data_IF_578097639420
#
_entry.id   IF_578097639420
#
_cell.length_a   1.000
_cell.length_b   1.000
_cell.length_c   1.000
_cell.angle_alpha   90.00
_cell.angle_beta   90.00
_cell.angle_gamma   90.00
#
_symmetry.space_group_name_H-M   'P 1'
#
loop_
_entity.id
_entity.type
_entity.pdbx_description
1 polymer ?
#
# COMPACT_ATOMS: atom_id res chain seq x y z
N UNK A 1 -3.17 -2.29 22.84
CA UNK A 1 -2.40 -2.62 22.46
C UNK A 1 -2.29 -3.22 20.90
N UNK A 2 -1.94 -2.06 19.74
CA UNK A 2 -1.69 -2.43 18.47
C UNK A 2 -0.52 -1.90 17.68
N UNK A 3 -0.42 -2.87 17.27
CA UNK A 3 1.23 -2.70 16.52
C UNK A 3 0.69 -1.81 14.92
N UNK A 4 1.97 -0.90 14.52
CA UNK A 4 1.60 -0.34 13.32
C UNK A 4 0.93 -0.67 12.30
N UNK A 5 0.80 -1.75 11.58
CA UNK A 5 0.42 -2.73 10.43
C UNK A 5 -1.23 -1.96 10.83
N UNK A 6 -1.57 -2.75 11.79
CA UNK A 6 -2.84 -2.39 12.66
C UNK A 6 -3.44 -0.98 12.82
N UNK A 7 -2.54 -0.02 13.01
CA UNK A 7 -3.19 1.29 13.01
C UNK A 7 -3.48 1.89 11.96
N UNK A 8 -1.92 1.36 11.10
CA UNK A 8 -2.12 2.02 9.49
C UNK A 8 -3.36 1.25 8.58
N UNK A 9 -3.95 0.04 8.84
CA UNK A 9 -4.92 -0.30 8.08
C UNK A 9 -6.30 0.17 8.54
N UNK A 10 -6.14 0.80 10.01
CA UNK A 10 -7.21 1.41 10.78
C UNK A 10 -7.49 2.93 10.39
N UNK A 11 -6.13 3.58 10.16
CA UNK A 11 -6.21 4.72 9.14
C UNK A 11 -6.88 4.68 7.68
N UNK A 12 -6.21 3.67 7.18
CA UNK A 12 -7.18 3.40 5.79
C UNK A 12 -8.79 3.54 5.77
N UNK A 13 -9.39 2.61 6.51
CA UNK A 13 -10.42 2.54 6.88
C UNK A 13 -10.95 4.04 7.03
N UNK A 14 -10.82 4.69 8.28
CA UNK A 14 -11.24 6.10 8.62
C UNK A 14 -11.02 7.26 7.19
N UNK A 15 -10.08 6.91 6.89
CA UNK A 15 -9.47 7.77 5.65
C UNK A 15 -10.58 7.54 4.45
N UNK A 16 -11.14 6.37 4.51
CA UNK A 16 -11.83 6.35 3.43
C UNK A 16 -11.44 5.74 2.12
N UNK A 17 -10.43 4.38 2.55
CA UNK A 17 -10.09 3.67 1.41
C UNK A 17 -11.24 2.63 1.24
N UNK A 18 -11.45 2.27 -0.03
CA UNK A 18 -12.11 1.40 -0.36
C UNK A 18 -11.97 0.21 -1.91
N UNK A 19 -10.19 0.54 -2.20
CA UNK A 19 -9.95 -0.31 -2.69
C UNK A 19 -8.27 -1.05 -2.15
N UNK A 20 -8.15 -2.09 -2.11
CA UNK A 20 -6.87 -2.46 -1.65
C UNK A 20 -6.47 -3.74 -2.55
N UNK A 21 -5.26 -3.37 -3.13
CA UNK A 21 -4.67 -4.69 -3.74
C UNK A 21 -3.35 -4.91 -3.24
N UNK A 22 -2.87 -5.75 -3.69
CA UNK A 22 -1.36 -6.56 -2.66
C UNK A 22 -1.29 -7.58 -3.65
N UNK A 23 0.27 -7.76 -3.73
CA UNK A 23 0.65 -8.95 -3.50
C UNK A 23 1.24 -9.52 -2.10
N UNK A 24 1.47 -11.00 -1.99
CA UNK A 24 2.06 -11.12 -0.05
C UNK A 24 3.38 -11.33 0.18
N UNK A 25 4.01 -10.16 0.74
CA UNK A 25 5.44 -9.62 1.11
C UNK A 25 5.24 -9.88 2.37
N UNK A 26 6.37 -10.56 3.27
CA UNK A 26 6.13 -10.10 4.55
C UNK A 26 7.31 -8.83 4.65
N UNK A 27 7.10 -7.49 5.66
CA UNK A 27 6.12 -7.60 6.19
C UNK A 27 4.93 -7.00 6.10
N UNK A 28 4.36 -6.60 4.74
CA UNK A 28 3.22 -5.73 4.49
C UNK A 28 2.07 -6.68 4.54
N UNK A 29 1.78 -7.95 4.57
CA UNK A 29 0.82 -9.18 4.56
C UNK A 29 -0.17 -8.58 5.18
N UNK A 30 0.22 -8.39 6.44
CA UNK A 30 -0.39 -7.62 7.82
C UNK A 30 -1.68 -6.84 7.73
N UNK A 31 -0.91 -5.55 7.51
CA UNK A 31 -1.52 -4.53 7.13
C UNK A 31 -2.89 -4.93 6.17
N UNK A 32 -2.50 -5.72 4.92
CA UNK A 32 -3.82 -5.89 4.09
C UNK A 32 -5.08 -7.30 4.91
N UNK A 33 -4.46 -7.74 5.82
CA UNK A 33 -5.45 -8.52 6.55
C UNK A 33 -6.14 -7.55 7.77
N UNK A 34 -5.40 -6.99 8.10
CA UNK A 34 -5.99 -5.87 9.23
C UNK A 34 -7.30 -4.92 8.28
N UNK A 35 -6.69 -4.49 7.17
CA UNK A 35 -7.70 -3.82 6.57
C UNK A 35 -9.27 -4.35 5.80
N UNK A 36 -8.77 -5.35 5.54
CA UNK A 36 -10.12 -6.46 5.68
C UNK A 36 -10.64 -6.72 6.34
N UNK A 37 -10.30 -7.29 7.40
CA UNK A 37 -10.64 -7.59 9.12
C UNK A 37 -12.00 -6.11 9.16
N UNK A 38 -11.14 -5.21 9.29
CA UNK A 38 -11.81 -3.91 9.86
C UNK A 38 -13.40 -3.24 8.78
N UNK A 39 -13.13 -3.75 7.23
CA UNK A 39 -14.04 -4.34 6.18
C UNK A 39 -14.94 -4.65 6.47
N UNK A 40 -14.80 -6.08 6.50
CA UNK A 40 -15.94 -6.66 7.12
C UNK A 40 -16.65 -6.35 8.28
N UNK A 41 -16.40 -5.42 8.84
CA UNK A 41 -17.15 -5.03 10.06
C UNK A 41 -17.53 -3.36 10.10
N UNK A 42 -17.07 -3.03 8.95
CA UNK A 42 -16.95 -1.46 8.89
C UNK A 42 -17.69 -1.00 7.39
N UNK A 43 -17.64 -1.95 6.77
CA UNK A 43 -18.01 -1.16 5.40
C UNK A 43 -18.91 -2.39 4.68
N UNK A 44 -19.70 -3.09 5.18
CA UNK A 44 -20.97 -3.53 4.89
C UNK A 44 -22.31 -2.61 5.18
N UNK A 45 -22.66 -2.61 4.18
CA UNK A 45 -24.19 -1.39 4.19
C UNK A 45 -25.34 -2.09 5.22
N UNK A 46 -25.54 -2.40 6.05
CA UNK A 46 -26.77 -2.94 6.45
C UNK A 46 -27.61 -3.30 6.51
N UNK A 47 -28.18 -2.47 4.98
CA UNK A 47 -29.54 -2.95 4.69
C UNK A 47 -29.60 -3.42 3.66
N UNK A 48 -28.62 -3.77 2.53
CA UNK A 48 -28.43 -4.75 1.51
C UNK A 48 -27.60 -5.75 1.57
N UNK A 49 -26.57 -5.63 2.88
CA UNK A 49 -25.53 -6.59 3.19
C UNK A 49 -24.30 -6.58 1.81
N UNK A 50 -24.08 -5.31 0.97
CA UNK A 50 -23.57 -5.37 0.30
C UNK A 50 -21.89 -4.78 0.93
N UNK A 51 -21.06 -5.27 0.29
CA UNK A 51 -19.50 -4.98 0.54
C UNK A 51 -19.34 -3.01 0.09
N UNK A 52 -18.87 -2.86 0.41
CA UNK A 52 -18.27 -1.31 -0.04
C UNK A 52 -17.11 -0.90 -0.05
N UNK A 53 -16.54 -2.10 -0.43
CA UNK A 53 -15.02 -2.35 -0.49
C UNK A 53 -14.42 -3.42 -1.35
N UNK A 54 -13.25 -3.55 -1.84
CA UNK A 54 -13.13 -4.61 -2.61
C UNK A 54 -11.21 -4.48 -2.00
N UNK A 55 -10.95 -6.23 -2.20
CA UNK A 55 -9.74 -6.62 -1.28
C UNK A 55 -9.27 -7.51 -2.47
N UNK A 56 -7.98 -6.85 -3.18
CA UNK A 56 -7.69 -8.18 -4.30
C UNK A 56 -6.03 -8.58 -3.96
N UNK A 57 -5.90 -9.98 -3.82
CA UNK A 57 -4.85 -10.99 -3.77
C UNK A 57 -4.40 -10.56 -5.42
N UNK A 58 -3.63 -9.75 -5.90
CA UNK A 58 -3.09 -9.65 -7.34
C UNK A 58 -1.86 -10.59 -7.22
N UNK A 59 -1.82 -10.98 -8.86
CA UNK A 59 -1.11 -12.02 -8.95
C UNK A 59 0.88 -11.92 -8.65
N UNK A 60 0.93 -10.34 -8.95
CA UNK A 60 2.45 -9.98 -8.43
C UNK A 60 1.84 -8.44 -8.02
N UNK A 61 3.37 -7.49 -8.07
CA UNK A 61 3.45 -6.83 -7.64
C UNK A 61 2.92 -5.17 -8.79
N UNK A 62 3.14 -5.63 -9.93
CA UNK A 62 2.65 -5.00 -11.06
C UNK A 62 1.20 -5.15 -11.64
N UNK A 63 1.09 -6.01 -10.76
CA UNK A 63 -0.64 -5.97 -10.95
C UNK A 63 -1.26 -5.78 -10.02
N UNK A 64 -0.95 -5.36 -8.82
CA UNK A 64 -1.32 -4.91 -7.65
C UNK A 64 -1.36 -3.46 -7.32
N UNK A 65 0.17 -2.79 -8.06
CA UNK A 65 -0.34 -1.28 -8.10
C UNK A 65 -1.14 -0.85 -9.34
N UNK A 66 -1.07 -1.55 -10.71
CA UNK A 66 -1.97 -1.48 -11.99
C UNK A 66 -3.39 -1.33 -11.36
N UNK A 67 -3.80 -1.99 -10.62
CA UNK A 67 -5.48 -2.90 -10.04
C UNK A 67 -5.70 -1.06 -9.25
N UNK A 68 -4.61 -0.66 -8.55
CA UNK A 68 -4.94 0.87 -7.43
C UNK A 68 -4.81 1.52 -8.50
N UNK A 69 -4.09 1.91 -9.33
CA UNK A 69 -4.25 3.13 -9.87
C UNK A 69 -5.02 3.30 -11.31
N UNK A 70 -5.65 2.05 -11.24
CA UNK A 70 -7.02 2.06 -12.40
C UNK A 70 -8.10 2.13 -11.19
N UNK A 71 -8.14 1.46 -10.20
CA UNK A 71 -9.31 2.26 -9.12
C UNK A 71 -9.23 3.94 -8.58
N UNK A 72 -7.64 4.20 -8.76
CA UNK A 72 -8.11 5.97 -8.12
C UNK A 72 -8.13 6.78 -9.04
N UNK A 73 -8.17 5.88 -10.69
CA UNK A 73 -8.62 6.87 -11.83
C UNK A 73 -9.82 7.15 -11.95
N UNK A 74 -10.63 6.44 -11.28
CA UNK A 74 -12.49 5.43 -11.26
C UNK A 74 -12.76 6.75 -10.13
N UNK A 75 -11.62 7.67 -9.14
CA UNK A 75 -12.34 8.13 -7.90
C UNK A 75 -12.25 7.23 -7.00
N UNK A 76 -11.73 6.37 -6.76
CA UNK A 76 -11.92 5.36 -5.45
C UNK A 76 -10.68 5.82 -5.02
N UNK A 77 -10.52 6.11 -3.51
CA UNK A 77 -9.33 5.85 -2.61
C UNK A 77 -8.83 4.72 -2.61
N UNK A 78 -7.32 4.00 -3.34
CA UNK A 78 -7.31 3.01 -3.28
C UNK A 78 -5.35 2.82 -3.11
N UNK A 79 -5.00 2.15 -2.35
CA UNK A 79 -3.68 2.21 -1.85
C UNK A 79 -3.44 0.17 -1.66
N UNK A 80 -1.71 0.03 -2.01
CA UNK A 80 -1.06 -1.36 -1.72
C UNK A 80 0.08 -1.38 -0.81
N UNK A 81 0.37 -2.60 -0.45
CA UNK A 81 1.27 -2.20 0.89
C UNK A 81 2.33 -3.71 0.44
N UNK A 82 3.32 -3.11 0.56
CA UNK A 82 4.32 -4.12 0.06
C UNK A 82 5.70 -3.80 1.01
N UNK A 83 7.05 -3.91 0.05
CA UNK A 83 8.05 -3.59 0.81
C UNK A 83 9.40 -3.83 -0.37
N UNK A 84 10.61 -3.22 -0.40
CA UNK A 84 11.59 -2.95 -1.13
C UNK A 84 11.46 -3.59 -2.68
N UNK A 85 11.64 -4.98 -2.01
CA UNK A 85 11.35 -5.95 -3.95
C UNK A 85 10.39 -5.48 -4.82
N UNK A 86 9.26 -4.98 -3.81
CA UNK A 86 7.84 -5.17 -4.28
C UNK A 86 8.05 -3.14 -4.95
N UNK A 87 8.24 -2.23 -4.12
CA UNK A 87 8.85 -0.87 -5.04
C UNK A 87 9.81 -1.38 -6.09
N UNK A 88 10.58 -1.88 -5.76
CA UNK A 88 11.49 -2.36 -7.04
C UNK A 88 10.47 -2.23 -7.94
N UNK A 89 9.40 -3.42 -8.06
CA UNK A 89 8.93 -4.05 -9.37
C UNK A 89 8.19 -2.68 -9.58
N UNK A 90 7.54 -1.96 -8.66
CA UNK A 90 6.38 -0.93 -8.91
C UNK A 90 6.53 -0.02 -9.66
N UNK A 91 8.15 0.61 -10.00
CA UNK A 91 8.70 2.02 -10.90
C UNK A 91 8.17 2.23 -11.73
N UNK A 92 7.44 1.16 -12.64
CA UNK A 92 6.87 1.86 -14.17
C UNK A 92 5.84 2.52 -13.88
N UNK A 93 5.00 1.73 -13.15
CA UNK A 93 3.54 2.25 -12.36
C UNK A 93 3.77 3.01 -12.00
N UNK A 94 4.71 3.49 -10.77
CA UNK A 94 4.77 4.92 -10.24
C UNK A 94 4.89 6.07 -11.05
N UNK A 95 5.99 6.36 -12.11
CA UNK A 95 6.03 6.79 -13.02
C UNK A 95 4.88 6.97 -13.77
N UNK A 96 4.14 6.18 -14.32
CA UNK A 96 2.63 6.63 -14.68
C UNK A 96 1.54 7.36 -13.86
N UNK A 97 1.59 6.74 -12.76
CA UNK A 97 0.65 7.68 -11.89
C UNK A 97 1.21 9.27 -11.65
N UNK A 98 2.36 9.08 -11.49
CA UNK A 98 3.47 10.74 -11.44
C UNK A 98 2.98 11.42 -12.48
N UNK A 99 3.31 10.80 -13.84
CA UNK A 99 2.95 11.71 -14.98
C UNK A 99 1.54 12.02 -15.64
N UNK A 100 0.33 11.11 -14.80
CA UNK A 100 -0.91 11.35 -15.50
C UNK A 100 -1.79 11.37 -13.66
N UNK A 101 -1.25 12.07 -12.69
CA UNK A 101 -1.45 12.89 -11.68
C UNK A 101 -2.24 11.53 -10.92
N UNK A 102 -2.19 10.72 -11.07
CA UNK A 102 -3.45 9.56 -10.44
C UNK A 102 -2.85 9.57 -9.08
N UNK A 103 -3.83 9.80 -8.09
CA UNK A 103 -3.25 9.80 -6.55
C UNK A 103 -3.12 8.33 -5.95
N UNK A 104 -2.52 7.79 -5.60
CA UNK A 104 -2.47 6.86 -4.76
C UNK A 104 -0.90 6.29 -3.54
N UNK A 105 -1.76 6.00 -2.40
CA UNK A 105 -1.05 5.18 -1.79
C UNK A 105 -0.22 3.85 -2.03
N UNK A 106 0.99 3.64 -1.45
CA UNK A 106 1.83 3.02 -1.12
C UNK A 106 2.46 2.87 -0.08
N UNK A 107 2.09 1.42 0.64
CA UNK A 107 2.92 1.41 2.39
C UNK A 107 4.34 0.77 2.10
N UNK A 108 5.13 1.15 1.73
CA UNK A 108 6.48 0.66 1.47
C UNK A 108 7.40 0.07 3.29
N UNK A 109 6.75 -1.19 3.78
CA UNK A 109 7.03 -1.65 4.88
C UNK A 109 8.05 -2.23 5.16
N UNK A 110 9.31 -1.17 5.29
CA UNK A 110 10.86 -1.83 5.51
C UNK A 110 11.71 -2.87 6.36
N UNK A 111 12.34 -3.32 4.95
CA UNK A 111 13.10 -4.68 5.41
C UNK A 111 14.34 -4.48 5.19
N UNK A 112 14.86 -5.10 5.59
CA UNK A 112 16.27 -5.69 5.10
C UNK A 112 16.50 -5.47 3.80
N UNK A 113 17.25 -5.20 2.89
CA UNK A 113 17.61 -4.99 1.62
C UNK A 113 19.60 -5.71 1.65
N UNK A 114 19.67 -5.61 0.47
CA UNK A 114 19.26 -5.63 -1.03
C UNK A 114 18.66 -6.53 -1.16
N UNK A 115 17.74 -6.58 -2.92
CA UNK A 115 17.32 -7.65 -3.11
C UNK A 115 16.69 -8.65 -2.14
N UNK A 116 16.20 -10.41 -2.06
CA UNK A 116 15.74 -10.87 -0.71
C UNK A 116 15.96 -10.38 0.42
N UNK A 117 17.33 -9.61 0.71
CA UNK A 117 17.69 -9.64 2.22
C UNK A 117 18.04 -10.40 2.86
N UNK A 118 16.94 -9.45 4.23
CA UNK A 118 16.61 -10.55 5.07
C UNK A 118 15.25 -10.35 5.48
N UNK A 119 13.86 -11.16 4.96
CA UNK A 119 12.45 -10.36 5.28
C UNK A 119 11.76 -10.28 6.74
N UNK A 120 12.70 -11.01 7.62
CA UNK A 120 12.30 -10.63 9.16
C UNK A 120 12.92 -9.80 9.93
N UNK A 121 13.78 -9.37 9.72
CA UNK A 121 14.97 -8.00 9.91
C UNK A 121 14.48 -6.52 9.37
N UNK A 122 14.51 -5.40 10.38
CA UNK A 122 14.18 -4.06 10.17
C UNK A 122 15.63 -3.32 9.44
N UNK A 123 15.44 -2.60 8.21
CA UNK A 123 16.34 -1.23 8.25
C UNK A 123 16.08 -0.30 7.35
N UNK A 124 15.90 0.87 7.54
CA UNK A 124 15.64 2.10 6.84
C UNK A 124 16.67 2.30 5.47
N UNK A 125 16.20 1.39 4.37
CA UNK A 125 17.39 1.25 3.44
C UNK A 125 16.93 2.26 2.30
N UNK A 126 15.15 2.50 2.55
CA UNK A 126 14.87 2.84 0.83
C UNK A 126 14.28 4.39 0.99
N UNK A 127 14.66 4.82 1.42
CA UNK A 127 14.53 6.57 1.74
C UNK A 127 14.68 7.02 0.26
N UNK A 128 15.72 6.75 -0.19
CA UNK A 128 16.43 7.63 -1.86
C UNK A 128 15.85 7.16 -2.46
N UNK A 129 15.52 5.54 -2.98
CA UNK A 129 14.47 4.76 -3.92
C UNK A 129 13.16 4.98 -3.64
N UNK A 130 12.49 5.33 -2.87
CA UNK A 130 11.39 5.61 -3.00
C UNK A 130 11.36 7.35 -3.42
N UNK A 131 11.61 8.17 -3.01
CA UNK A 131 12.00 9.56 -2.91
C UNK A 131 12.32 10.27 -4.30
N UNK A 132 12.85 9.51 -5.25
CA UNK A 132 13.13 8.84 -6.93
C UNK A 132 12.84 7.89 -7.37
N UNK A 133 11.50 7.35 -7.04
CA UNK A 133 11.15 6.24 -7.72
C UNK A 133 10.25 6.61 -9.08
N UNK A 134 11.13 5.39 -9.95
CA UNK A 134 10.78 5.68 -11.21
C UNK A 134 12.07 6.30 -11.84
N UNK A 135 11.64 6.69 -13.68
CA UNK A 135 12.44 7.08 -14.86
C UNK A 135 12.47 8.39 -14.73
N UNK A 136 13.32 9.23 -14.66
CA UNK A 136 13.08 10.48 -15.38
C UNK A 136 12.86 11.54 -13.88
N UNK A 137 12.24 12.79 -14.09
CA UNK A 137 12.53 13.64 -13.19
C UNK A 137 11.46 13.37 -12.22
N UNK A 138 11.24 12.28 -12.00
CA UNK A 138 10.32 12.33 -10.18
C UNK A 138 10.74 12.69 -9.04
N UNK A 139 9.83 12.93 -8.07
CA UNK A 139 9.91 13.23 -6.81
C UNK A 139 8.36 13.04 -6.33
N UNK A 140 8.25 11.71 -5.06
CA UNK A 140 7.26 11.68 -4.54
C UNK A 140 7.00 11.89 -3.18
N UNK A 141 6.00 12.07 -3.07
CA UNK A 141 5.77 12.54 -1.07
C UNK A 141 5.91 11.37 -0.20
N UNK A 142 6.88 10.89 0.46
CA UNK A 142 6.98 10.27 1.35
C UNK A 142 7.20 10.38 3.04
N UNK A 143 6.38 9.77 3.82
CA UNK A 143 6.18 10.06 5.05
C UNK A 143 6.64 8.65 5.91
N UNK A 144 7.14 9.54 6.77
CA UNK A 144 8.06 8.41 7.58
C UNK A 144 7.83 8.07 9.21
N UNK A 145 6.46 7.40 9.53
CA UNK A 145 5.59 7.27 11.04
C UNK A 145 7.11 6.60 11.85
N UNK A 146 6.92 7.30 13.37
CA UNK A 146 7.67 6.52 14.01
C UNK A 146 7.14 6.06 14.85
N UNK A 147 5.77 5.69 15.35
CA UNK A 147 5.32 4.96 16.05
C UNK A 147 3.95 4.56 15.60
N UNK A 148 3.40 3.47 16.61
CA UNK A 148 1.72 3.33 16.19
C UNK A 148 0.48 4.42 16.00
N UNK A 149 1.16 5.43 16.94
CA UNK A 149 0.02 6.41 16.88
C UNK A 149 0.04 7.57 15.67
N UNK A 150 1.35 7.55 14.84
CA UNK A 150 1.47 7.85 13.77
C UNK A 150 1.40 7.53 12.52
N UNK A 151 0.88 5.84 12.64
CA UNK A 151 0.56 5.30 11.42
C UNK A 151 -0.49 5.42 11.41
#
# INVERSE_FOLDING_TARGET
MIDGNTAAALGCVFAGATVAAWYPITPSTSLMDAFKRFCERLRIDPDSGAKRFAFIQAEDELAAIGMVLGAAWNGARAFTATSGPGISLMNEFLGLAYYAEVPAVVFDIQRVGPSTGMPTRTQQGDLLSCAYASHGDTRHICLYPADPGEC
#
